data_IF_484144505955
#
_entry.id   IF_484144505955
#
_cell.length_a   1.000
_cell.length_b   1.000
_cell.length_c   1.000
_cell.angle_alpha   90.00
_cell.angle_beta   90.00
_cell.angle_gamma   90.00
#
_symmetry.space_group_name_H-M   'P 1'
#
loop_
_entity.id
_entity.type
_entity.pdbx_description
1 polymer ?
#
# COMPACT_ATOMS: atom_id res chain seq x y z
N UNK A 1 -10.58 0.10 -4.81
CA UNK A 1 -10.08 1.44 -5.56
C UNK A 1 -8.64 1.21 -5.76
N UNK A 2 -7.80 0.21 -5.95
CA UNK A 2 -6.85 0.20 -5.82
C UNK A 2 -5.78 0.78 -7.38
N UNK A 3 -6.19 1.34 -7.98
CA UNK A 3 -4.96 1.49 -9.50
C UNK A 3 -5.29 2.00 -10.21
N UNK A 4 -5.73 3.50 -10.43
CA UNK A 4 -5.59 4.24 -10.83
C UNK A 4 -4.14 4.95 -11.09
N UNK A 5 -3.46 4.83 -9.65
CA UNK A 5 -1.90 5.40 -9.22
C UNK A 5 -0.53 4.74 -10.04
N UNK A 6 -1.25 3.50 -10.37
CA UNK A 6 -0.36 2.15 -10.92
C UNK A 6 0.42 2.74 -11.99
N UNK A 7 -0.27 2.83 -13.45
CA UNK A 7 0.25 3.47 -14.44
C UNK A 7 0.85 4.97 -14.50
N UNK A 8 0.61 5.89 -13.52
CA UNK A 8 1.29 7.01 -13.22
C UNK A 8 2.90 7.09 -12.38
N UNK A 9 2.71 5.81 -11.70
CA UNK A 9 3.96 5.54 -10.72
C UNK A 9 5.42 4.91 -12.01
N UNK A 10 4.22 3.87 -12.54
CA UNK A 10 5.37 3.26 -13.73
C UNK A 10 6.25 4.20 -15.02
N UNK A 11 5.83 5.19 -15.56
CA UNK A 11 5.70 6.27 -16.31
C UNK A 11 6.59 7.14 -15.90
N UNK A 12 6.17 7.86 -14.75
CA UNK A 12 6.23 9.36 -14.36
C UNK A 12 7.25 9.34 -13.19
N UNK A 13 6.60 8.81 -12.07
CA UNK A 13 6.12 9.07 -10.91
C UNK A 13 4.94 9.92 -10.78
N UNK A 14 4.97 10.19 -9.20
CA UNK A 14 3.77 10.77 -8.71
C UNK A 14 4.41 12.35 -7.97
N UNK A 15 3.75 13.24 -8.29
CA UNK A 15 4.11 14.35 -7.40
C UNK A 15 3.70 14.30 -6.10
N UNK A 16 4.60 14.43 -5.30
CA UNK A 16 4.29 14.16 -3.72
C UNK A 16 4.44 15.53 -2.79
N UNK A 17 3.12 16.00 -2.55
CA UNK A 17 2.49 17.30 -1.94
C UNK A 17 3.18 16.67 -0.09
N UNK A 18 4.49 17.83 0.12
CA UNK A 18 4.50 17.31 1.52
C UNK A 18 3.62 18.26 2.58
N UNK A 19 2.57 19.22 2.36
CA UNK A 19 2.07 19.57 2.98
C UNK A 19 0.39 18.62 3.40
N UNK A 20 0.62 17.53 2.74
CA UNK A 20 -0.56 16.88 2.92
C UNK A 20 -0.63 15.39 3.20
N UNK A 21 -1.66 14.39 3.84
CA UNK A 21 -1.39 13.10 3.74
C UNK A 21 -1.74 12.21 2.81
N UNK A 22 -1.04 11.75 2.20
CA UNK A 22 -1.20 10.84 0.60
C UNK A 22 -2.22 9.67 1.24
N UNK A 23 -2.38 9.47 2.36
CA UNK A 23 -3.44 7.97 2.71
C UNK A 23 -4.76 8.79 3.62
N UNK A 24 -6.00 8.43 2.71
CA UNK A 24 -7.31 8.98 2.63
C UNK A 24 -8.11 7.62 3.98
N UNK A 25 -7.58 6.72 4.64
CA UNK A 25 -7.67 5.65 5.45
C UNK A 25 -8.10 6.53 6.84
N UNK A 26 -8.87 6.24 7.39
CA UNK A 26 -9.48 7.65 8.43
C UNK A 26 -9.88 8.74 8.61
N UNK A 27 -10.19 9.33 7.16
CA UNK A 27 -10.59 10.49 6.89
C UNK A 27 -12.39 9.88 6.37
N UNK A 28 -11.97 9.36 5.38
CA UNK A 28 -13.17 8.89 4.42
C UNK A 28 -13.79 7.39 4.32
N UNK A 29 -12.62 6.77 5.20
CA UNK A 29 -12.80 5.13 4.76
C UNK A 29 -12.23 4.94 5.90
N UNK A 30 -13.51 3.77 6.33
CA UNK A 30 -12.81 2.78 7.66
C UNK A 30 -13.04 1.58 7.31
N UNK A 31 -12.55 0.37 8.33
CA UNK A 31 -12.97 -0.99 8.83
C UNK A 31 -13.07 -0.89 9.71
N UNK A 32 -13.72 -1.91 10.16
CA UNK A 32 -14.45 -2.80 11.26
C UNK A 32 -14.14 -4.23 11.34
N UNK A 33 -13.36 -4.51 12.38
CA UNK A 33 -12.92 -5.72 12.41
C UNK A 33 -13.89 -6.79 13.42
N UNK A 34 -13.76 -8.08 12.70
CA UNK A 34 -14.56 -8.50 13.29
C UNK A 34 -14.93 -9.33 15.04
N UNK A 35 -13.78 -8.75 16.19
CA UNK A 35 -14.06 -7.82 17.13
C UNK A 35 -14.76 -6.60 17.86
N UNK A 36 -15.24 -5.67 16.25
CA UNK A 36 -15.96 -4.77 16.29
C UNK A 36 -14.79 -3.42 16.37
N UNK A 37 -13.53 -3.61 16.38
CA UNK A 37 -12.73 -2.36 16.70
C UNK A 37 -12.33 -1.92 15.19
N UNK A 38 -12.74 -0.34 15.33
CA UNK A 38 -12.81 0.59 14.17
C UNK A 38 -10.90 0.95 14.10
N UNK A 39 -10.87 0.72 12.73
CA UNK A 39 -9.64 1.17 12.65
C UNK A 39 -9.61 1.43 10.98
N UNK A 40 -8.39 2.36 10.55
CA UNK A 40 -8.08 3.25 9.32
C UNK A 40 -8.62 2.47 8.18
N UNK A 41 -7.70 1.11 7.65
CA UNK A 41 -8.30 -0.05 6.74
C UNK A 41 -7.54 -1.24 7.19
N UNK A 42 -7.82 -2.09 6.48
CA UNK A 42 -7.51 -3.19 6.69
C UNK A 42 -6.22 -4.41 6.71
N UNK A 43 -5.48 -2.84 5.78
CA UNK A 43 -3.75 -3.18 6.31
C UNK A 43 -3.24 -2.46 6.92
N UNK A 44 -3.77 -1.46 7.86
CA UNK A 44 -3.92 -0.37 9.00
C UNK A 44 -4.42 -0.47 10.20
N UNK A 45 -3.33 -1.28 11.13
CA UNK A 45 -4.00 -1.98 12.18
C UNK A 45 -4.14 -1.07 13.76
N UNK A 46 -3.97 0.55 13.10
CA UNK A 46 -4.51 1.53 14.31
C UNK A 46 -5.60 1.34 15.23
N UNK A 47 -5.83 1.36 15.93
CA UNK A 47 -7.44 1.70 16.82
C UNK A 47 -7.60 2.17 17.22
N UNK A 48 -8.82 2.84 16.88
CA UNK A 48 -9.56 3.98 17.05
C UNK A 48 -10.71 4.01 18.30
N UNK A 49 -11.32 3.12 18.53
CA UNK A 49 -12.17 2.69 19.33
C UNK A 49 -12.75 1.03 19.13
N UNK A 50 -13.53 0.95 20.01
CA UNK A 50 -14.42 -0.23 19.75
C UNK A 50 -15.94 -0.61 19.46
N UNK A 51 -16.59 -0.66 19.14
CA UNK A 51 -17.99 -0.37 18.19
C UNK A 51 -19.41 -1.02 19.45
N UNK A 52 -18.84 -2.05 19.80
CA UNK A 52 -19.33 -2.89 21.00
C UNK A 52 -19.16 -2.32 22.20
N UNK A 53 -18.43 -1.28 22.42
CA UNK A 53 -18.31 -0.57 23.67
C UNK A 53 -18.68 0.88 23.61
N UNK A 54 -18.36 1.72 22.47
CA UNK A 54 -18.84 2.87 22.41
C UNK A 54 -19.53 3.07 21.22
N UNK A 55 -20.13 4.26 20.49
CA UNK A 55 -21.08 4.94 19.52
C UNK A 55 -19.50 4.89 18.54
N UNK A 56 -20.13 4.51 17.41
CA UNK A 56 -19.50 5.40 16.08
C UNK A 56 -19.41 6.68 16.15
N UNK A 57 -20.58 7.48 16.67
CA UNK A 57 -20.11 9.02 16.45
C UNK A 57 -19.27 9.41 17.75
N UNK A 58 -18.80 8.44 18.83
CA UNK A 58 -18.45 9.18 19.57
C UNK A 58 -16.71 8.81 19.35
N UNK A 59 -16.59 7.82 18.58
CA UNK A 59 -15.34 7.53 18.47
C UNK A 59 -14.63 8.54 17.69
N UNK A 60 -15.84 9.29 16.49
CA UNK A 60 -15.30 9.70 15.05
C UNK A 60 -15.21 11.30 15.91
N UNK A 61 -15.86 11.66 16.62
CA UNK A 61 -15.28 13.19 17.63
C UNK A 61 -14.50 13.39 18.34
N UNK A 62 -14.34 12.52 19.32
CA UNK A 62 -13.47 13.10 20.50
C UNK A 62 -12.05 11.75 20.69
N UNK A 63 -11.84 12.08 19.93
CA UNK A 63 -10.26 10.99 19.47
C UNK A 63 -9.36 11.32 19.38
N UNK A 64 -8.21 11.31 20.28
CA UNK A 64 -6.88 12.17 20.04
C UNK A 64 -6.29 10.94 18.94
N UNK A 65 -6.34 9.75 18.62
CA UNK A 65 -5.61 8.85 18.12
C UNK A 65 -6.07 8.97 16.41
N UNK A 66 -6.90 9.41 16.58
CA UNK A 66 -7.95 9.77 15.25
C UNK A 66 -7.13 10.92 14.32
N UNK A 67 -7.80 11.91 15.00
CA UNK A 67 -7.13 13.67 15.01
C UNK A 67 -5.62 13.98 15.03
N UNK A 68 -4.44 12.79 15.68
CA UNK A 68 -3.41 13.01 15.62
C UNK A 68 -2.75 12.40 14.08
N UNK A 69 -3.70 11.33 14.03
CA UNK A 69 -3.55 10.39 12.69
C UNK A 69 -4.05 11.57 11.53
N UNK A 70 -5.41 12.56 11.12
CA UNK A 70 -5.83 13.24 10.35
C UNK A 70 -4.75 14.49 10.01
N UNK A 71 -4.46 14.70 11.08
CA UNK A 71 -2.69 16.09 11.42
C UNK A 71 -1.83 15.49 10.30
N UNK A 72 -1.23 14.52 10.24
CA UNK A 72 -0.14 13.95 9.68
C UNK A 72 -0.24 14.41 8.31
N UNK A 73 1.08 14.56 7.79
CA UNK A 73 1.67 15.39 6.35
C UNK A 73 2.63 14.48 5.69
N UNK A 74 2.94 14.68 4.29
CA UNK A 74 4.03 13.88 3.93
C UNK A 74 5.55 14.22 4.47
N UNK A 75 5.34 15.32 5.47
CA UNK A 75 6.91 15.96 5.68
C UNK A 75 7.03 15.61 7.05
N UNK A 76 6.05 14.62 8.06
CA UNK A 76 6.33 14.12 8.93
C UNK A 76 6.89 12.58 8.84
N UNK A 77 7.00 12.39 7.83
CA UNK A 77 7.32 10.84 7.35
C UNK A 77 8.90 10.66 7.11
N UNK A 78 9.52 10.14 8.18
CA UNK A 78 10.77 9.99 8.00
C UNK A 78 11.05 9.44 6.25
N UNK A 79 12.50 10.27 6.35
CA UNK A 79 13.33 10.01 4.83
C UNK A 79 12.37 9.81 3.48
N UNK A 80 11.00 10.05 3.39
CA UNK A 80 9.77 9.85 2.57
C UNK A 80 10.09 11.73 1.97
N UNK A 81 9.87 11.41 0.53
CA UNK A 81 10.06 12.76 -0.87
C UNK A 81 11.92 12.73 -0.64
N UNK A 82 13.02 12.11 0.18
CA UNK A 82 14.41 12.93 0.17
C UNK A 82 14.85 12.19 -1.21
N UNK A 83 14.75 11.36 -1.59
CA UNK A 83 15.01 10.42 -2.60
C UNK A 83 14.56 10.02 -4.47
N UNK A 84 14.91 10.18 -5.06
CA UNK A 84 14.46 10.32 -6.84
C UNK A 84 13.43 8.99 -6.55
N UNK A 85 13.47 7.98 -5.79
CA UNK A 85 11.90 7.17 -6.40
C UNK A 85 11.11 6.80 -5.18
N UNK A 86 11.06 8.37 -4.44
CA UNK A 86 9.82 8.27 -3.73
C UNK A 86 8.55 8.59 -4.77
N UNK A 87 8.80 9.34 -5.57
CA UNK A 87 7.51 9.60 -6.60
C UNK A 87 7.23 8.42 -6.86
N UNK A 88 7.61 7.25 -7.03
CA UNK A 88 7.64 5.56 -7.61
C UNK A 88 6.63 4.93 -6.36
N UNK A 89 6.92 5.62 -5.15
CA UNK A 89 6.39 4.63 -3.86
C UNK A 89 4.74 4.87 -3.63
N UNK A 90 4.16 3.40 -4.29
CA UNK A 90 3.16 3.33 -3.11
C UNK A 90 3.03 3.51 -1.71
N UNK A 91 3.47 4.61 -1.42
CA UNK A 91 3.02 5.09 0.53
C UNK A 91 2.03 4.38 1.04
N UNK A 92 2.17 3.50 1.89
CA UNK A 92 1.41 2.47 2.78
C UNK A 92 1.50 2.64 3.98
N UNK A 93 1.01 3.79 4.96
CA UNK A 93 1.43 3.93 5.84
C UNK A 93 0.64 3.19 7.39
N UNK A 94 -0.58 1.75 6.98
CA UNK A 94 -0.21 0.66 7.68
C UNK A 94 1.09 -0.40 7.33
N UNK A 95 1.81 -0.59 6.22
CA UNK A 95 2.29 -1.64 6.26
C UNK A 95 3.87 -0.57 7.04
N UNK A 96 4.06 0.63 6.97
CA UNK A 96 4.95 1.55 8.00
C UNK A 96 4.76 1.39 8.98
N UNK A 97 3.13 1.04 9.38
CA UNK A 97 2.87 0.61 11.18
C UNK A 97 3.21 -0.46 11.69
N UNK A 98 3.47 -1.57 10.59
CA UNK A 98 3.04 -2.98 10.69
C UNK A 98 4.57 -3.00 10.97
N UNK A 99 5.51 -2.82 10.41
CA UNK A 99 6.85 -3.25 10.32
C UNK A 99 7.51 -2.44 11.49
N UNK A 100 7.18 -0.89 11.90
CA UNK A 100 7.93 -0.39 12.78
C UNK A 100 7.12 0.24 13.95
N UNK A 101 5.61 -0.02 14.35
CA UNK A 101 4.90 0.53 15.09
C UNK A 101 4.45 1.99 15.06
N UNK A 102 4.98 2.61 13.91
CA UNK A 102 4.44 3.75 13.56
C UNK A 102 4.19 4.05 12.21
N UNK A 103 3.80 4.87 11.56
CA UNK A 103 3.18 5.34 10.59
C UNK A 103 3.83 6.26 9.21
N UNK A 104 4.44 6.76 10.19
CA UNK A 104 5.78 8.41 9.59
C UNK A 104 7.09 7.48 9.41
N UNK A 105 7.24 6.22 9.90
CA UNK A 105 8.89 5.47 9.55
C UNK A 105 8.60 4.86 8.58
N UNK A 106 9.50 5.05 7.40
CA UNK A 106 9.27 4.01 5.60
C UNK A 106 9.67 2.75 6.01
N UNK A 107 8.92 2.03 5.39
CA UNK A 107 9.03 0.35 5.44
C UNK A 107 9.76 0.05 4.37
N UNK A 108 10.96 -0.79 4.31
CA UNK A 108 11.71 -1.21 3.59
C UNK A 108 11.52 -1.98 2.86
N UNK A 109 10.07 -2.24 2.27
CA UNK A 109 9.85 -3.43 1.30
C UNK A 109 9.10 -2.49 0.67
N UNK A 110 8.54 -1.46 1.05
CA UNK A 110 7.92 -0.02 -0.10
C UNK A 110 9.07 0.78 -0.69
N UNK A 111 9.94 0.77 0.36
CA UNK A 111 11.34 1.85 -0.48
C UNK A 111 11.93 0.39 -1.45
N UNK A 112 11.78 -0.50 -1.06
CA UNK A 112 12.69 -1.54 -2.21
C UNK A 112 12.00 -1.61 -3.49
N UNK A 113 10.30 -1.76 -3.58
CA UNK A 113 9.59 -1.90 -4.33
C UNK A 113 9.93 -0.10 -5.37
N UNK A 114 10.12 1.01 -4.76
CA UNK A 114 10.09 1.57 -5.20
C UNK A 114 11.37 2.11 -5.95
N UNK A 115 12.79 1.78 -5.49
CA UNK A 115 13.72 1.57 -6.11
C UNK A 115 13.33 0.81 -7.46
N UNK A 116 12.73 -0.33 -7.20
CA UNK A 116 12.73 -1.04 -8.78
C UNK A 116 11.93 -0.74 -9.44
N UNK A 117 10.63 0.09 -9.68
CA UNK A 117 9.92 0.52 -9.91
C UNK A 117 10.31 2.10 -11.02
N UNK A 118 11.01 2.74 -9.98
CA UNK A 118 12.23 4.01 -10.68
C UNK A 118 12.95 3.29 -11.72
N UNK A 119 13.81 2.25 -11.31
CA UNK A 119 14.99 1.56 -12.43
C UNK A 119 14.01 1.13 -13.24
N UNK A 120 12.85 0.27 -13.21
CA UNK A 120 12.22 -0.14 -14.94
C UNK A 120 12.31 0.91 -15.25
N UNK A 121 11.17 2.55 -14.68
CA UNK A 121 10.72 3.55 -15.42
C UNK A 121 12.02 4.11 -16.44
N UNK A 122 12.98 3.95 -15.52
CA UNK A 122 14.09 4.55 -16.78
C UNK A 122 14.57 3.76 -17.66
N UNK A 123 14.41 2.15 -17.61
CA UNK A 123 14.68 1.50 -18.98
C UNK A 123 14.04 1.57 -20.08
N UNK A 124 12.79 2.28 -19.31
CA UNK A 124 11.51 1.87 -20.40
C UNK A 124 11.72 2.91 -21.14
N UNK A 125 11.61 4.24 -20.56
CA UNK A 125 11.84 5.60 -20.85
C UNK A 125 12.96 5.83 -21.72
N UNK A 126 13.97 4.95 -21.81
CA UNK A 126 15.65 5.03 -22.62
C UNK A 126 14.92 3.73 -23.68
N UNK A 127 14.14 2.49 -23.36
CA UNK A 127 13.58 2.03 -24.94
C UNK A 127 14.58 0.64 -24.65
N UNK A 128 15.58 0.65 -23.02
CA UNK A 128 16.41 -0.47 -22.64
C UNK A 128 15.55 -1.70 -22.40
N UNK A 129 14.45 -1.30 -21.95
CA UNK A 129 13.39 -2.87 -21.81
C UNK A 129 12.10 -2.76 -22.39
N UNK A 130 11.91 -4.27 -22.81
CA UNK A 130 10.93 -4.87 -23.62
C UNK A 130 10.08 -5.53 -23.01
N UNK A 131 9.31 -5.52 -21.96
CA UNK A 131 8.49 -6.80 -21.41
C UNK A 131 7.99 -7.76 -22.26
N UNK A 132 8.18 -7.41 -23.46
CA UNK A 132 7.37 -8.82 -24.65
C UNK A 132 8.87 -9.40 -25.44
N UNK A 133 10.12 -8.84 -24.94
CA UNK A 133 10.87 -9.45 -25.95
C UNK A 133 10.81 -9.79 -27.45
N UNK A 134 10.40 -8.41 -27.51
CA UNK A 134 9.79 -8.57 -29.31
C UNK A 134 8.86 -9.20 -29.71
N UNK A 135 8.05 -10.11 -28.97
CA UNK A 135 6.76 -11.09 -29.10
C UNK A 135 6.07 -10.41 -28.98
N UNK A 136 4.47 -10.93 -29.29
CA UNK A 136 3.29 -10.37 -29.22
C UNK A 136 2.67 -10.47 -27.42
N UNK A 137 1.61 -9.85 -27.14
CA UNK A 137 1.32 -9.97 -25.96
C UNK A 137 0.97 -11.84 -26.04
N UNK A 138 -0.07 -12.21 -26.67
CA UNK A 138 -0.56 -13.33 -26.97
C UNK A 138 0.51 -14.91 -27.55
N UNK A 139 1.71 -14.34 -27.36
CA UNK A 139 2.73 -15.36 -27.65
C UNK A 139 3.39 -15.62 -26.13
N UNK A 140 3.63 -14.16 -25.73
CA UNK A 140 4.02 -14.06 -24.35
C UNK A 140 3.12 -14.60 -23.58
N UNK A 141 1.77 -14.75 -23.63
CA UNK A 141 0.94 -15.52 -22.52
C UNK A 141 0.81 -16.94 -22.44
N UNK A 142 1.37 -17.31 -23.77
CA UNK A 142 1.20 -18.91 -23.86
C UNK A 142 2.66 -19.41 -23.40
N UNK A 143 3.60 -18.56 -22.95
CA UNK A 143 5.20 -19.05 -22.68
C UNK A 143 4.69 -19.28 -20.71
N UNK A 144 3.89 -18.35 -20.57
CA UNK A 144 3.56 -18.22 -19.41
C UNK A 144 2.90 -19.98 -18.55
N UNK A 145 3.57 -20.14 -17.11
CA UNK A 145 3.40 -21.56 -16.75
C UNK A 145 1.94 -21.16 -16.36
N UNK A 146 1.17 -22.45 -16.82
CA UNK A 146 -0.21 -22.48 -16.39
C UNK A 146 -0.68 -22.70 -15.17
N UNK A 147 -0.79 -21.46 -14.24
CA UNK A 147 -1.09 -21.87 -12.75
C UNK A 147 -3.16 -22.35 -12.56
N UNK A 148 -3.14 -23.31 -12.25
CA UNK A 148 -4.54 -23.51 -12.24
C UNK A 148 -4.76 -23.52 -10.95
N UNK A 149 -6.05 -22.74 -10.45
CA UNK A 149 -6.76 -22.45 -9.04
C UNK A 149 -6.76 -23.40 -8.46
N UNK A 150 -7.13 -24.40 -9.42
CA UNK A 150 -7.05 -25.92 -8.13
C UNK A 150 -5.61 -26.60 -7.33
N UNK A 151 -4.95 -26.28 -8.23
CA UNK A 151 -3.53 -26.46 -7.31
C UNK A 151 -3.00 -25.22 -5.83
N UNK A 152 -3.52 -24.03 -6.38
CA UNK A 152 -3.68 -22.77 -5.57
C UNK A 152 -4.26 -23.23 -3.85
N UNK A 153 -5.46 -23.76 -4.22
CA UNK A 153 -6.46 -24.16 -3.24
C UNK A 153 -5.96 -25.48 -2.67
N UNK A 154 -5.60 -26.36 -3.17
CA UNK A 154 -4.80 -27.53 -2.89
C UNK A 154 -3.35 -27.23 -1.99
N UNK A 155 -2.66 -26.14 -2.15
CA UNK A 155 -1.16 -25.54 -1.77
C UNK A 155 -1.58 -24.63 -0.30
N UNK A 156 -2.63 -24.18 -0.46
CA UNK A 156 -3.50 -23.59 0.71
C UNK A 156 -4.06 -24.33 2.05
N UNK A 157 -5.02 -25.39 1.70
CA UNK A 157 -5.26 -26.57 2.01
C UNK A 157 -4.45 -27.49 2.61
N UNK A 158 -3.46 -27.49 2.30
CA UNK A 158 -2.28 -28.56 3.12
C UNK A 158 -1.30 -27.44 4.32
N UNK A 159 -1.30 -26.23 4.10
CA UNK A 159 -0.75 -25.42 4.96
C UNK A 159 -1.61 -25.34 5.98
N UNK A 160 -3.13 -24.85 6.12
CA UNK A 160 -3.83 -25.12 7.29
C UNK A 160 -3.80 -26.30 8.47
N UNK A 161 -3.27 -27.15 7.80
CA UNK A 161 -3.65 -28.57 8.39
C UNK A 161 -2.20 -28.56 9.20
N UNK A 162 -1.05 -27.63 9.35
CA UNK A 162 -0.13 -28.00 10.05
C UNK A 162 0.08 -27.26 10.93
N UNK A 163 -0.86 -26.39 11.15
CA UNK A 163 -1.08 -24.67 12.41
C UNK A 163 -2.44 -25.65 13.15
#
# INVERSE_FOLDING_TARGET
AMYVGNEVTLWGGMDINMDENTCRAGYNTFCITPNGDLIPCCAFHLHFGNLKLHHLRDILTDNPILEKWQHLKMSDYEECGTHEYCSFCSLCAGINYSEHGTPTKAAENNCYLAKVRHKLAQKMKYKQYDPLEGKSLQERLKELPTISVGRLQREYSQKEETY
#
